data_IF_525334934879
#
_entry.id   IF_525334934879
#
_cell.length_a   1.000
_cell.length_b   1.000
_cell.length_c   1.000
_cell.angle_alpha   90.00
_cell.angle_beta   90.00
_cell.angle_gamma   90.00
#
_symmetry.space_group_name_H-M   'P 1'
#
loop_
_entity.id
_entity.type
_entity.pdbx_description
1 polymer ?
#
# COMPACT_ATOMS: atom_id res chain seq x y z
N UNK A 1 -29.41 -19.30 -25.20
CA UNK A 1 -28.25 -19.61 -24.03
C UNK A 1 -28.05 -18.01 -23.58
N UNK A 2 -28.03 -18.15 -22.84
CA UNK A 2 -27.77 -16.89 -21.66
C UNK A 2 -26.25 -16.66 -21.02
N UNK A 3 -25.35 -16.10 -21.67
CA UNK A 3 -23.72 -15.75 -21.92
C UNK A 3 -24.26 -14.67 -20.63
N UNK A 4 -23.70 -15.08 -18.99
CA UNK A 4 -23.62 -14.11 -18.24
C UNK A 4 -22.81 -13.20 -18.41
N UNK A 5 -23.76 -11.72 -17.90
CA UNK A 5 -23.37 -10.41 -17.93
C UNK A 5 -21.83 -10.61 -16.75
N UNK A 6 -20.98 -10.10 -17.66
CA UNK A 6 -19.62 -10.01 -16.88
C UNK A 6 -19.64 -8.72 -15.60
N UNK A 7 -19.64 -9.43 -14.69
CA UNK A 7 -20.04 -8.89 -12.84
C UNK A 7 -18.43 -7.77 -12.68
N UNK A 8 -18.93 -6.79 -12.83
CA UNK A 8 -18.39 -5.09 -12.80
C UNK A 8 -17.12 -5.84 -11.74
N UNK A 9 -15.85 -5.60 -12.28
CA UNK A 9 -14.68 -5.75 -11.71
C UNK A 9 -13.99 -4.70 -10.22
N UNK A 10 -14.81 -3.44 -10.81
CA UNK A 10 -14.97 -2.32 -10.02
C UNK A 10 -16.03 -1.56 -9.76
N UNK A 11 -16.56 -1.34 -8.45
CA UNK A 11 -17.10 -0.27 -8.17
C UNK A 11 -16.96 1.09 -7.34
N UNK A 12 -17.95 2.13 -7.42
CA UNK A 12 -17.78 3.00 -6.61
C UNK A 12 -17.90 3.23 -5.26
N UNK A 13 -17.19 3.62 -4.12
CA UNK A 13 -17.65 4.31 -3.15
C UNK A 13 -17.12 5.51 -2.62
N UNK A 14 -18.12 6.29 -1.98
CA UNK A 14 -17.82 8.07 -1.76
C UNK A 14 -16.82 8.33 -2.83
N UNK A 15 -17.68 8.10 -3.88
CA UNK A 15 -16.79 8.74 -5.01
C UNK A 15 -15.35 8.06 -5.80
N UNK A 16 -14.89 6.95 -5.02
CA UNK A 16 -13.22 6.70 -5.19
C UNK A 16 -13.72 5.26 -5.72
N UNK A 17 -13.15 4.98 -6.94
CA UNK A 17 -13.46 3.53 -7.23
C UNK A 17 -12.27 2.71 -6.68
N UNK A 18 -13.20 1.57 -6.33
CA UNK A 18 -12.80 -0.10 -5.15
C UNK A 18 -12.89 -0.94 -5.78
N UNK A 19 -12.26 -2.16 -5.95
CA UNK A 19 -12.64 -3.81 -6.65
C UNK A 19 -13.54 -3.79 -5.73
N UNK A 20 -14.43 -5.00 -6.44
CA UNK A 20 -15.54 -5.53 -5.86
C UNK A 20 -14.79 -6.67 -5.13
N UNK A 21 -14.10 -6.77 -4.52
CA UNK A 21 -12.98 -7.78 -3.34
C UNK A 21 -13.06 -7.03 -1.80
N UNK A 22 -13.62 -5.53 -2.19
CA UNK A 22 -13.87 -4.76 -0.53
C UNK A 22 -15.45 -4.28 -1.31
N UNK A 23 -16.33 -5.32 -0.65
CA UNK A 23 -17.71 -4.99 -0.72
C UNK A 23 -17.94 -3.61 -0.11
N UNK A 24 -19.16 -3.31 -0.50
CA UNK A 24 -19.72 -1.97 -0.09
C UNK A 24 -20.20 -1.55 1.38
N UNK A 25 -21.07 -3.02 1.76
CA UNK A 25 -21.15 -2.77 3.21
C UNK A 25 -20.44 -3.20 3.70
N UNK A 26 -19.15 -4.00 3.73
CA UNK A 26 -17.80 -3.52 4.38
C UNK A 26 -17.56 -2.04 4.80
N UNK A 27 -17.41 -1.18 3.64
CA UNK A 27 -16.08 -0.06 3.74
C UNK A 27 -17.95 1.13 3.91
N UNK A 28 -18.78 0.68 4.15
CA UNK A 28 -20.09 1.20 4.73
C UNK A 28 -19.94 1.02 6.59
N UNK A 29 -19.30 -0.04 6.60
CA UNK A 29 -19.72 -0.65 8.53
C UNK A 29 -17.92 -0.33 9.19
N UNK A 30 -16.83 0.14 8.25
CA UNK A 30 -15.70 0.47 8.85
C UNK A 30 -15.56 1.17 9.97
N UNK A 31 -16.50 2.07 10.37
CA UNK A 31 -16.77 2.85 11.72
C UNK A 31 -16.97 2.30 12.79
N UNK A 32 -17.29 0.97 12.40
CA UNK A 32 -17.86 0.21 13.75
C UNK A 32 -16.96 -0.93 14.22
N UNK A 33 -15.49 -0.96 13.27
CA UNK A 33 -14.19 -1.40 13.74
C UNK A 33 -13.60 -1.12 15.07
N UNK A 34 -13.76 -1.86 16.00
CA UNK A 34 -12.96 -1.34 17.55
C UNK A 34 -11.42 -1.72 16.52
N UNK A 35 -10.84 -0.80 17.13
CA UNK A 35 -9.07 -0.86 17.19
C UNK A 35 -8.80 -0.88 18.37
N UNK A 36 -7.75 -1.70 18.52
CA UNK A 36 -6.99 -1.47 20.01
C UNK A 36 -5.78 -0.20 19.82
N UNK A 37 -5.59 -0.36 21.24
CA UNK A 37 -4.34 0.81 21.15
C UNK A 37 -3.01 0.37 20.93
N UNK A 38 -3.01 -1.00 20.76
CA UNK A 38 -1.83 -1.66 20.25
C UNK A 38 -1.86 -2.31 19.26
N UNK A 39 -2.86 -2.39 18.10
CA UNK A 39 -2.93 -1.70 16.51
C UNK A 39 -2.02 -1.44 15.88
N UNK A 40 -1.25 -1.83 14.85
CA UNK A 40 -0.51 -1.08 14.23
C UNK A 40 -1.19 -1.38 12.74
N UNK A 41 -1.09 0.40 12.26
CA UNK A 41 -1.52 0.39 10.43
C UNK A 41 -0.43 0.02 9.63
N UNK A 42 -0.39 -0.53 8.53
CA UNK A 42 0.66 -0.52 7.28
C UNK A 42 -0.52 0.43 6.22
N UNK A 43 -0.03 1.15 5.90
CA UNK A 43 -0.86 2.36 5.21
C UNK A 43 0.60 2.36 3.52
N UNK A 44 -0.10 2.75 2.43
CA UNK A 44 0.31 2.88 1.32
C UNK A 44 -1.01 2.95 0.18
N UNK A 45 -0.60 3.58 -0.84
CA UNK A 45 -0.93 3.73 -1.65
C UNK A 45 -0.68 2.34 -2.66
N UNK A 46 -1.73 1.46 -3.22
CA UNK A 46 -1.31 0.72 -4.20
C UNK A 46 0.22 0.76 -5.08
N UNK A 47 0.58 -0.02 -4.84
CA UNK A 47 2.48 -0.53 -5.60
C UNK A 47 3.38 0.65 -5.13
N UNK A 48 2.77 0.76 -3.79
CA UNK A 48 4.12 1.82 -2.61
C UNK A 48 4.93 0.97 -1.84
N UNK A 49 4.95 -0.12 -1.81
CA UNK A 49 5.79 -1.21 -1.09
C UNK A 49 5.34 -1.71 -0.13
N UNK A 50 3.74 -2.15 0.20
CA UNK A 50 2.88 -3.07 1.26
C UNK A 50 3.53 -3.63 1.45
N UNK A 51 3.92 -5.23 0.65
CA UNK A 51 4.45 -6.30 0.78
C UNK A 51 5.59 -6.04 1.41
N UNK A 52 6.69 -5.42 0.90
CA UNK A 52 8.10 -5.57 1.24
C UNK A 52 7.76 -4.86 2.87
N UNK A 53 7.02 -3.79 2.84
CA UNK A 53 6.91 -3.15 4.62
C UNK A 53 6.43 -3.71 5.28
N UNK A 54 5.49 -5.17 5.22
CA UNK A 54 5.40 -6.16 6.10
C UNK A 54 5.91 -7.34 6.46
N UNK A 55 7.01 -7.45 5.12
CA UNK A 55 7.87 -8.08 5.58
C UNK A 55 8.80 -7.86 7.06
N UNK A 56 8.94 -6.69 6.83
CA UNK A 56 10.13 -5.72 7.66
C UNK A 56 9.12 -6.00 8.87
N UNK A 57 8.32 -5.69 8.95
CA UNK A 57 7.66 -4.95 10.31
C UNK A 57 7.56 -6.49 11.07
N UNK A 58 6.66 -7.70 10.29
CA UNK A 58 7.01 -9.17 10.78
C UNK A 58 8.21 -9.49 11.22
N UNK A 59 9.40 -9.58 10.87
CA UNK A 59 10.71 -9.56 11.05
C UNK A 59 10.95 -8.98 11.91
N UNK A 60 11.05 -7.77 12.35
CA UNK A 60 10.78 -6.61 13.52
C UNK A 60 10.29 -7.54 14.66
N UNK A 61 8.84 -7.73 14.89
CA UNK A 61 7.93 -8.33 15.70
C UNK A 61 8.34 -9.62 16.22
N UNK A 62 9.30 -10.08 15.60
CA UNK A 62 8.87 -11.85 15.56
C UNK A 62 9.24 -12.58 16.95
N UNK A 63 8.66 -13.04 17.85
CA UNK A 63 7.68 -14.09 17.07
C UNK A 63 6.30 -13.87 17.35
N UNK A 64 5.88 -12.46 18.06
CA UNK A 64 4.63 -11.77 18.88
C UNK A 64 3.67 -11.12 18.20
N UNK A 65 3.33 -10.98 17.14
CA UNK A 65 2.12 -10.46 16.26
C UNK A 65 1.17 -11.16 15.00
N UNK A 66 0.35 -10.85 15.01
CA UNK A 66 -0.45 -11.47 13.65
C UNK A 66 -0.51 -10.14 12.56
N UNK A 67 0.04 -10.42 11.33
CA UNK A 67 -0.22 -9.31 10.19
C UNK A 67 -1.88 -10.00 9.96
N UNK A 68 -2.39 -9.51 9.61
CA UNK A 68 -4.24 -9.67 9.22
C UNK A 68 -3.85 -9.52 7.90
N UNK A 69 -5.14 -9.60 6.83
CA UNK A 69 -5.47 -9.56 5.90
C UNK A 69 -6.39 -7.66 5.76
N UNK A 70 -6.25 -7.29 4.77
CA UNK A 70 -6.78 -5.59 4.88
C UNK A 70 -7.36 -5.62 5.27
N UNK A 71 -7.69 -4.38 6.30
CA UNK A 71 -9.30 -3.86 6.85
C UNK A 71 -10.41 -4.15 5.89
N UNK A 72 -10.01 -3.32 4.70
CA UNK A 72 -11.17 -2.71 3.80
C UNK A 72 -10.99 -4.22 2.73
N UNK A 73 -11.14 -5.21 3.02
CA UNK A 73 -11.19 -6.87 2.10
C UNK A 73 -12.22 -7.54 2.33
N UNK A 74 -12.91 -8.20 1.78
CA UNK A 74 -13.79 -8.87 2.07
C UNK A 74 -15.14 -8.19 2.10
N UNK A 75 -16.17 -8.92 3.08
CA UNK A 75 -17.54 -8.42 2.94
C UNK A 75 -17.68 -8.06 4.79
N UNK A 76 -18.26 -7.90 5.27
CA UNK A 76 -19.00 -7.32 6.48
C UNK A 76 -18.30 -8.43 7.80
N UNK A 77 -18.48 -9.67 7.41
CA UNK A 77 -17.40 -10.45 8.43
C UNK A 77 -16.25 -10.36 8.48
N UNK A 78 -15.93 -9.07 8.15
CA UNK A 78 -14.22 -8.98 8.25
C UNK A 78 -13.96 -8.40 9.34
N UNK A 79 -15.11 -7.37 10.06
CA UNK A 79 -14.80 -6.88 11.43
C UNK A 79 -14.74 -7.50 12.42
N UNK A 80 -15.98 -8.94 12.40
CA UNK A 80 -15.79 -9.92 13.47
C UNK A 80 -14.67 -10.41 13.27
N UNK A 81 -14.33 -11.23 12.11
CA UNK A 81 -12.53 -11.89 11.91
C UNK A 81 -11.49 -11.15 12.68
N UNK A 82 -11.19 -10.08 12.65
CA UNK A 82 -10.49 -9.03 13.06
C UNK A 82 -10.60 -8.93 14.55
N UNK A 83 -11.88 -9.11 14.90
CA UNK A 83 -12.14 -8.43 16.86
C UNK A 83 -12.07 -10.00 17.60
N UNK A 84 -12.22 -11.01 16.50
CA UNK A 84 -11.93 -11.98 17.34
C UNK A 84 -10.38 -12.66 17.37
N UNK A 85 -9.52 -12.04 16.57
CA UNK A 85 -7.76 -12.01 16.93
C UNK A 85 -7.33 -11.92 18.31
N UNK A 86 -6.90 -12.75 18.74
CA UNK A 86 -6.52 -12.18 20.55
C UNK A 86 -4.85 -11.71 20.53
N UNK A 87 -3.91 -11.94 19.42
CA UNK A 87 -2.86 -11.67 19.17
C UNK A 87 -2.98 -9.85 18.52
N UNK A 88 -1.88 -9.00 19.29
CA UNK A 88 -1.36 -7.89 18.73
C UNK A 88 -1.45 -7.65 16.78
N UNK A 89 -2.18 -7.04 16.74
CA UNK A 89 -2.81 -7.19 15.18
C UNK A 89 -1.58 -5.91 14.09
N UNK A 90 -0.99 -6.40 13.31
CA UNK A 90 -0.88 -5.50 12.17
C UNK A 90 -1.95 -5.87 10.88
N UNK A 91 -2.27 -4.39 10.60
CA UNK A 91 -3.43 -4.41 9.64
C UNK A 91 -3.19 -3.61 8.48
N UNK A 92 -3.29 -3.99 7.32
CA UNK A 92 -2.65 -3.26 6.24
C UNK A 92 -4.11 -2.66 5.62
N UNK A 93 -3.54 -1.82 5.05
CA UNK A 93 -4.61 -0.81 4.41
C UNK A 93 -4.43 0.24 3.38
N UNK A 94 -5.17 0.04 1.97
CA UNK A 94 -5.23 0.96 1.44
C UNK A 94 -6.59 2.55 0.84
N UNK A 95 -6.39 2.78 2.32
CA UNK A 95 -7.66 3.80 2.52
C UNK A 95 -6.84 5.04 2.81
N UNK A 96 -7.48 5.73 1.94
CA UNK A 96 -6.78 7.38 2.28
C UNK A 96 -7.54 8.26 3.78
N UNK A 97 -7.47 9.01 4.51
CA UNK A 97 -6.77 8.99 5.79
C UNK A 97 -8.66 9.45 6.18
N UNK A 98 -9.37 9.82 5.06
CA UNK A 98 -10.80 10.16 5.80
C UNK A 98 -11.79 8.84 5.82
N UNK A 99 -11.16 7.91 4.80
CA UNK A 99 -11.92 6.84 4.88
C UNK A 99 -11.47 6.09 6.27
N UNK A 100 -10.23 6.07 6.52
CA UNK A 100 -9.92 5.24 7.96
C UNK A 100 -10.49 5.28 9.20
N UNK A 101 -10.94 4.58 10.12
CA UNK A 101 -12.18 3.85 10.89
C UNK A 101 -11.49 5.02 11.85
N UNK A 102 -12.36 6.09 12.14
CA UNK A 102 -12.10 6.84 13.44
C UNK A 102 -11.75 6.18 15.06
N UNK A 103 -11.81 4.55 15.27
CA UNK A 103 -11.42 4.87 16.36
C UNK A 103 -9.87 4.22 16.30
N UNK A 104 -9.29 4.40 15.30
CA UNK A 104 -7.84 4.29 14.95
C UNK A 104 -7.35 5.75 15.47
N UNK A 105 -7.87 6.55 14.40
CA UNK A 105 -7.66 7.80 14.95
C UNK A 105 -8.15 8.53 16.38
N UNK A 106 -9.15 7.98 17.41
CA UNK A 106 -9.23 8.08 18.58
C UNK A 106 -8.05 7.08 19.66
N UNK A 107 -7.97 5.97 19.50
CA UNK A 107 -6.70 5.70 19.84
C UNK A 107 -5.47 5.78 19.31
N UNK A 108 -5.20 6.57 18.56
CA UNK A 108 -4.04 6.88 18.02
C UNK A 108 -3.01 5.49 17.98
N UNK A 109 -3.61 4.66 17.45
CA UNK A 109 -2.73 3.50 16.58
C UNK A 109 -1.96 3.82 16.01
N UNK A 110 -0.55 3.76 16.38
CA UNK A 110 0.31 3.47 15.54
C UNK A 110 0.35 3.29 14.14
N UNK A 111 1.15 3.78 12.48
CA UNK A 111 0.63 4.05 11.15
C UNK A 111 1.92 3.77 10.97
N UNK A 112 2.31 2.95 10.10
CA UNK A 112 3.49 3.35 8.80
C UNK A 112 2.54 3.60 7.74
N UNK A 113 2.93 5.38 7.14
CA UNK A 113 2.48 5.38 5.72
C UNK A 113 3.97 5.38 4.80
N UNK A 114 4.27 4.43 4.00
CA UNK A 114 4.79 4.45 3.20
C UNK A 114 4.53 4.95 1.46
N UNK A 115 5.39 6.04 1.07
CA UNK A 115 4.94 6.36 -0.19
C UNK A 115 6.22 5.71 -1.72
N UNK A 116 5.56 5.85 -2.33
CA UNK A 116 6.66 5.88 -3.62
C UNK A 116 6.80 7.32 -4.55
N UNK A 117 7.29 7.19 -5.15
CA UNK A 117 7.43 8.24 -6.18
C UNK A 117 6.44 7.87 -7.30
N UNK A 118 4.85 8.64 -7.70
CA UNK A 118 4.19 8.60 -8.53
C UNK A 118 4.06 8.41 -9.77
N UNK A 119 5.51 8.70 -10.34
CA UNK A 119 5.44 8.00 -11.85
C UNK A 119 6.09 6.84 -12.22
N UNK A 120 6.82 5.81 -10.50
CA UNK A 120 6.91 5.02 -10.75
C UNK A 120 5.48 3.86 -10.25
N UNK A 121 5.38 4.57 -9.21
CA UNK A 121 4.19 3.72 -8.90
C UNK A 121 2.63 3.80 -9.53
N UNK A 122 3.01 4.65 -10.58
CA UNK A 122 1.65 4.81 -11.91
C UNK A 122 2.38 3.38 -12.38
N UNK A 123 3.06 3.41 -13.09
CA UNK A 123 4.07 2.36 -13.99
C UNK A 123 3.98 0.73 -13.75
N UNK A 124 3.89 0.83 -11.93
CA UNK A 124 3.85 -0.27 -11.33
C UNK A 124 2.93 -0.68 -11.46
N UNK A 125 1.22 -0.23 -11.16
CA UNK A 125 0.13 -0.01 -11.29
C UNK A 125 -0.54 -0.29 -12.16
N UNK A 126 -0.38 0.42 -13.67
CA UNK A 126 -0.53 -0.04 -15.30
C UNK A 126 -0.33 -1.62 -15.81
N UNK A 127 0.92 -2.02 -15.00
CA UNK A 127 1.36 -3.94 -15.41
C UNK A 127 0.73 -4.67 -14.40
N UNK A 128 0.02 -3.74 -13.42
CA UNK A 128 -0.30 -4.64 -12.30
C UNK A 128 -2.36 -4.78 -12.69
N UNK A 129 -2.61 -3.98 -13.53
CA UNK A 129 -3.71 -3.86 -14.22
C UNK A 129 -4.18 -4.37 -15.10
N UNK A 130 -3.01 -4.60 -16.11
CA UNK A 130 -2.81 -5.42 -17.10
C UNK A 130 -2.78 -7.38 -16.52
N UNK A 131 -1.75 -7.36 -15.70
CA UNK A 131 -1.55 -8.85 -15.17
C UNK A 131 -2.70 -9.43 -14.26
N UNK A 132 -3.48 -8.51 -13.54
CA UNK A 132 -4.33 -8.70 -12.36
C UNK A 132 -5.59 -8.85 -12.95
N UNK A 133 -6.08 -10.34 -13.01
CA UNK A 133 -7.09 -10.80 -12.98
C UNK A 133 -8.62 -10.17 -12.44
N UNK A 134 -7.93 -9.84 -11.52
CA UNK A 134 -9.00 -8.95 -10.62
C UNK A 134 -9.05 -7.60 -10.65
N UNK A 135 -8.64 -6.88 -11.90
CA UNK A 135 -8.53 -5.57 -11.86
C UNK A 135 -8.85 -5.67 -13.64
N UNK A 136 -9.92 -4.63 -13.81
CA UNK A 136 -10.29 -4.70 -15.58
C UNK A 136 -9.00 -3.81 -16.15
N UNK A 137 -8.80 -4.57 -17.45
CA UNK A 137 -7.58 -5.11 -18.33
C UNK A 137 -7.54 -3.51 -18.66
N UNK A 138 -6.16 -2.86 -19.10
CA UNK A 138 -6.11 -1.69 -19.63
C UNK A 138 -4.40 -1.89 -19.98
N UNK A 139 -4.68 -1.90 -21.62
CA UNK A 139 -3.52 -2.11 -22.16
C UNK A 139 -2.54 -1.24 -22.98
N UNK A 140 -3.47 -0.47 -23.09
CA UNK A 140 -2.71 0.99 -23.35
C UNK A 140 -1.80 2.21 -21.78
N UNK A 141 -0.71 1.67 -21.91
CA UNK A 141 -0.39 3.30 -20.94
C UNK A 141 -0.47 4.39 -21.15
N UNK A 142 -1.01 5.27 -22.35
CA UNK A 142 -1.21 6.49 -21.89
C UNK A 142 -2.64 6.76 -21.84
N UNK A 143 -3.49 5.55 -21.84
CA UNK A 143 -4.68 5.87 -21.39
C UNK A 143 -4.73 5.20 -19.65
N UNK A 144 -3.99 4.34 -19.39
CA UNK A 144 -3.92 3.83 -18.02
C UNK A 144 -3.49 5.39 -17.66
N UNK A 145 -2.42 5.90 -18.06
CA UNK A 145 -1.85 7.28 -17.55
C UNK A 145 -2.77 8.26 -17.06
N UNK A 146 -3.30 8.42 -18.03
CA UNK A 146 -4.68 9.48 -17.79
C UNK A 146 -5.81 9.15 -16.65
N UNK A 147 -6.21 7.77 -16.81
CA UNK A 147 -6.97 7.34 -15.54
C UNK A 147 -6.19 7.54 -14.00
N UNK A 148 -4.85 7.51 -14.09
CA UNK A 148 -4.39 7.50 -12.70
C UNK A 148 -4.30 8.96 -12.92
N UNK A 149 -4.12 9.78 -13.86
CA UNK A 149 -3.55 11.15 -13.09
C UNK A 149 -5.07 12.30 -13.02
N UNK A 150 -6.13 11.69 -13.50
CA UNK A 150 -8.14 11.56 -13.03
C UNK A 150 -8.15 11.15 -11.71
N UNK A 151 -7.18 9.96 -11.22
CA UNK A 151 -7.89 9.43 -10.13
C UNK A 151 -8.96 8.42 -10.30
N UNK A 152 -8.76 8.03 -11.68
CA UNK A 152 -10.58 6.83 -11.86
C UNK A 152 -9.51 5.55 -11.87
N UNK A 153 -8.93 5.38 -10.71
CA UNK A 153 -8.42 3.81 -10.60
C UNK A 153 -8.15 3.38 -9.19
N UNK A 154 -7.91 2.01 -8.65
CA UNK A 154 -8.74 1.76 -7.79
C UNK A 154 -7.68 2.34 -6.63
N UNK A 155 -8.61 3.10 -5.61
CA UNK A 155 -7.85 3.87 -4.43
C UNK A 155 -7.57 4.98 -4.60
N UNK A 156 -8.56 5.45 -6.09
CA UNK A 156 -8.62 6.97 -6.16
C UNK A 156 -7.32 7.48 -6.33
N UNK A 157 -7.33 8.98 -6.83
CA UNK A 157 -6.13 9.74 -6.46
C UNK A 157 -4.79 9.66 -5.72
N UNK A 158 -4.01 9.36 -6.38
CA UNK A 158 -2.47 9.36 -5.54
C UNK A 158 -1.97 10.49 -4.87
N UNK A 159 -2.50 11.61 -5.63
CA UNK A 159 -2.57 13.03 -5.03
C UNK A 159 -3.27 13.03 -3.67
N UNK A 160 -4.14 13.03 -3.51
CA UNK A 160 -5.51 13.21 -2.42
C UNK A 160 -5.36 12.10 -1.25
N UNK A 161 -5.04 11.07 -2.19
CA UNK A 161 -4.75 9.43 -0.49
C UNK A 161 -3.65 10.39 -0.03
N UNK A 162 -2.39 10.79 -0.77
CA UNK A 162 -1.03 11.34 -0.26
C UNK A 162 -0.78 12.91 0.79
N UNK A 163 -1.64 13.69 0.29
CA UNK A 163 -2.43 14.90 0.99
C UNK A 163 -3.06 14.50 2.21
N UNK A 164 -4.15 13.96 2.30
CA UNK A 164 -4.96 12.94 3.29
C UNK A 164 -4.28 12.99 4.46
N UNK A 165 -3.29 11.90 4.13
CA UNK A 165 -1.91 11.66 4.94
C UNK A 165 -1.57 12.74 5.47
N UNK A 166 -0.57 13.11 4.90
CA UNK A 166 0.35 14.05 5.02
C UNK A 166 -0.27 15.45 5.88
N UNK A 167 -1.43 16.02 6.01
CA UNK A 167 -2.23 16.61 7.09
C UNK A 167 -1.79 16.10 8.58
N UNK A 168 -1.41 15.17 8.46
CA UNK A 168 -1.10 14.23 9.67
C UNK A 168 0.17 14.08 10.04
N UNK A 169 1.25 14.51 9.00
CA UNK A 169 2.61 14.26 9.33
C UNK A 169 3.53 14.68 10.52
N UNK A 170 2.90 15.40 11.38
CA UNK A 170 3.48 16.13 12.73
C UNK A 170 2.71 14.83 13.82
N UNK A 171 1.81 13.88 13.69
CA UNK A 171 1.42 13.33 14.97
C UNK A 171 2.23 12.19 15.02
N UNK A 172 2.84 11.65 16.38
CA UNK A 172 3.46 11.18 16.61
C UNK A 172 3.58 9.78 16.19
N UNK A 173 2.26 8.99 16.16
CA UNK A 173 1.66 7.84 16.13
C UNK A 173 1.80 7.49 15.00
N UNK A 174 2.39 8.08 13.82
CA UNK A 174 2.37 8.43 12.47
C UNK A 174 4.00 8.21 11.45
N UNK A 175 4.72 7.28 11.23
CA UNK A 175 5.68 7.64 10.72
C UNK A 175 5.64 7.60 9.20
N UNK A 176 6.48 8.44 8.03
CA UNK A 176 6.57 8.63 6.92
C UNK A 176 7.62 7.55 6.80
N UNK A 177 7.75 6.78 5.63
CA UNK A 177 8.54 5.95 5.11
C UNK A 177 8.42 6.48 3.44
N UNK A 178 9.59 6.75 2.86
CA UNK A 178 10.28 6.66 1.10
C UNK A 178 10.40 5.29 1.01
N UNK A 179 9.84 5.32 -0.12
CA UNK A 179 10.18 3.68 -1.14
C UNK A 179 11.59 3.71 -1.19
N UNK A 180 12.07 4.53 -1.40
CA UNK A 180 13.50 5.27 -2.24
C UNK A 180 14.53 5.34 -1.44
N UNK A 181 14.03 5.46 -0.21
CA UNK A 181 14.97 5.81 1.24
C UNK A 181 15.49 4.54 1.95
N UNK A 182 14.09 3.54 1.64
CA UNK A 182 14.40 2.26 2.27
C UNK A 182 15.49 1.52 0.64
N UNK A 183 14.87 1.93 -0.52
CA UNK A 183 15.76 1.51 -1.41
C UNK A 183 17.06 1.63 -1.47
N UNK A 184 17.80 2.83 -1.29
CA UNK A 184 18.64 3.69 -1.01
C UNK A 184 19.74 3.03 0.53
N UNK A 185 18.93 2.91 1.67
CA UNK A 185 19.50 2.55 2.71
C UNK A 185 18.71 1.69 3.48
N UNK A 186 18.39 0.71 3.78
CA UNK A 186 17.06 -0.39 3.94
C UNK A 186 17.60 -0.08 5.98
N UNK A 187 19.05 -0.74 5.83
CA UNK A 187 19.18 -0.79 7.55
C UNK A 187 19.28 0.61 8.40
N UNK A 188 19.19 1.88 7.75
CA UNK A 188 18.93 2.59 8.66
C UNK A 188 17.33 3.13 8.55
N UNK A 189 16.52 2.45 7.69
CA UNK A 189 15.31 2.95 7.74
C UNK A 189 14.68 1.85 8.23
N UNK A 190 15.37 0.39 8.64
CA UNK A 190 14.74 -0.44 9.40
C UNK A 190 15.02 -0.01 11.20
N UNK A 191 16.42 0.34 11.65
CA UNK A 191 16.40 1.10 12.58
C UNK A 191 15.78 2.35 13.66
N UNK A 192 15.33 3.49 11.34
CA UNK A 192 14.24 4.33 12.46
C UNK A 192 12.69 3.23 12.90
N UNK A 193 12.67 2.10 12.14
CA UNK A 193 11.00 1.45 12.66
C UNK A 193 11.25 1.18 13.67
N UNK A 194 12.08 0.27 14.53
CA UNK A 194 12.21 -0.27 15.13
C UNK A 194 12.22 0.97 16.82
N UNK A 195 12.82 1.75 16.71
CA UNK A 195 12.62 3.24 17.35
C UNK A 195 11.14 3.65 17.21
N UNK A 196 10.94 3.56 16.36
CA UNK A 196 9.28 3.87 16.28
C UNK A 196 8.28 2.92 17.11
N UNK A 197 8.79 1.68 16.72
CA UNK A 197 7.59 0.27 17.48
C UNK A 197 8.27 0.91 19.13
N UNK A 198 9.12 1.46 19.38
CA UNK A 198 10.03 0.94 20.76
C UNK A 198 10.33 -0.59 21.02
N UNK A 199 11.41 -0.60 19.82
CA UNK A 199 11.90 -2.39 19.94
C UNK A 199 13.12 -2.27 19.82
N UNK A 200 13.77 -2.66 21.00
CA UNK A 200 15.67 -3.16 20.13
C UNK A 200 15.59 -3.78 19.69
N UNK A 201 16.37 -3.32 18.57
CA UNK A 201 17.31 -4.49 17.95
C UNK A 201 18.51 -4.11 17.55
N UNK A 202 19.32 -5.54 17.62
CA UNK A 202 20.81 -5.19 17.29
C UNK A 202 21.31 -5.32 15.72
N UNK A 203 22.38 -5.01 15.64
CA UNK A 203 22.65 -4.72 13.83
C UNK A 203 22.90 -5.59 13.71
N UNK A 204 23.37 -7.15 13.76
CA UNK A 204 22.86 -8.24 13.38
C UNK A 204 21.53 -9.09 13.23
N UNK A 205 20.49 -8.52 13.83
CA UNK A 205 19.17 -8.64 13.53
C UNK A 205 18.93 -7.81 12.52
N UNK A 206 19.30 -6.34 12.52
CA UNK A 206 18.54 -5.73 11.22
C UNK A 206 19.87 -6.30 9.83
N UNK A 207 20.56 -6.89 10.16
CA UNK A 207 21.36 -7.08 8.74
C UNK A 207 20.74 -8.42 8.30
N UNK A 208 20.37 -8.91 8.98
CA UNK A 208 19.33 -10.66 8.65
C UNK A 208 17.83 -9.86 8.41
N UNK A 209 17.35 -8.72 8.80
CA UNK A 209 15.76 -8.53 8.57
C UNK A 209 16.06 -7.67 7.03
N UNK A 210 17.23 -7.06 6.52
CA UNK A 210 18.13 -6.92 5.35
C UNK A 210 17.60 -7.62 4.29
N UNK A 211 18.54 -9.05 4.66
CA UNK A 211 18.55 -10.06 3.79
C UNK A 211 17.28 -10.57 3.77
N UNK A 212 16.90 -10.91 4.66
CA UNK A 212 15.29 -11.45 4.26
C UNK A 212 14.26 -11.21 3.62
N UNK A 213 14.57 -9.30 3.22
CA UNK A 213 13.69 -8.64 3.23
C UNK A 213 14.27 -7.85 1.56
N UNK A 214 15.14 -8.76 1.48
CA UNK A 214 15.70 -8.34 -0.37
C UNK A 214 14.50 -8.95 -1.13
N UNK A 215 14.77 -8.15 -2.59
CA UNK A 215 13.60 -8.24 -3.34
C UNK A 215 14.02 -10.00 -3.96
N UNK A 216 15.19 -9.87 -4.04
CA UNK A 216 15.62 -11.46 -4.56
C UNK A 216 14.77 -12.52 -3.47
N UNK A 217 15.13 -12.47 -2.15
CA UNK A 217 15.09 -13.36 -1.35
C UNK A 217 13.42 -13.65 -1.21
N UNK A 218 12.30 -12.15 -1.33
CA UNK A 218 11.27 -12.12 -1.18
C UNK A 218 10.60 -12.55 -2.60
N UNK A 219 11.35 -12.75 -3.50
CA UNK A 219 10.74 -13.26 -5.16
C UNK A 219 10.66 -14.73 -4.74
N UNK A 220 12.29 -15.30 -4.33
CA UNK A 220 12.39 -16.91 -4.43
C UNK A 220 11.47 -17.29 -3.62
N UNK A 221 11.27 -16.43 -1.89
CA UNK A 221 10.21 -17.33 -0.99
C UNK A 221 8.57 -17.29 -1.79
N UNK A 222 8.58 -16.55 -2.54
CA UNK A 222 6.80 -16.90 -3.01
C UNK A 222 6.81 -17.40 -4.54
N UNK A 223 7.77 -18.27 -5.02
CA UNK A 223 8.17 -19.02 -5.89
C UNK A 223 7.83 -20.67 -5.12
N UNK A 224 8.15 -20.39 -4.00
CA UNK A 224 8.21 -21.63 -3.38
C UNK A 224 7.26 -22.44 -2.78
N UNK A 225 6.25 -20.71 -1.85
CA UNK A 225 4.88 -21.26 -1.18
C UNK A 225 4.30 -21.59 -1.95
N UNK A 226 3.48 -22.32 -1.72
CA UNK A 226 2.02 -22.71 -2.50
C UNK A 226 0.94 -21.78 -2.01
N UNK A 227 0.99 -21.09 -2.23
CA UNK A 227 -0.25 -19.34 -2.33
C UNK A 227 -1.28 -19.68 -1.18
N UNK A 228 -1.70 -19.74 -0.08
CA UNK A 228 -2.47 -19.07 0.51
C UNK A 228 -3.25 -17.97 -0.09
N UNK A 229 -5.00 -18.27 -1.04
CA UNK A 229 -5.17 -16.98 -1.25
C UNK A 229 -5.86 -16.24 -0.68
N UNK A 230 -5.98 -17.01 0.66
CA UNK A 230 -6.78 -16.45 1.42
C UNK A 230 -6.22 -15.64 2.25
N UNK A 231 -5.11 -15.52 2.47
CA UNK A 231 -3.65 -14.00 3.74
C UNK A 231 -3.36 -13.77 2.49
N UNK A 232 -3.26 -12.54 2.63
CA UNK A 232 -3.08 -11.14 1.12
C UNK A 232 -2.68 -10.29 2.19
N UNK A 233 -1.44 -9.42 1.82
CA UNK A 233 -1.69 -7.75 2.83
C UNK A 233 -2.53 -6.89 1.68
N UNK A 234 -2.83 -7.16 0.82
CA UNK A 234 -3.37 -6.14 -0.02
C UNK A 234 -4.90 -6.63 -1.01
N UNK A 235 -5.60 -5.87 -0.52
CA UNK A 235 -7.55 -6.74 -1.51
C UNK A 235 -6.78 -6.53 -2.97
N UNK A 236 -6.19 -6.56 -3.50
CA UNK A 236 -6.25 -6.25 -5.04
C UNK A 236 -4.83 -7.55 -5.48
N UNK A 237 -4.15 -7.91 -4.39
CA UNK A 237 -3.63 -8.83 -4.46
C UNK A 237 -4.03 -10.89 -4.54
N UNK A 238 -4.54 -11.53 -5.71
CA UNK A 238 -4.71 -13.11 -5.28
C UNK A 238 -3.40 -13.89 -5.79
N UNK A 239 -1.98 -13.50 -6.40
CA UNK A 239 -1.25 -13.94 -6.91
C UNK A 239 -0.26 -13.23 -6.67
N UNK A 240 0.69 -12.87 -5.54
CA UNK A 240 1.91 -12.93 -5.23
C UNK A 240 2.57 -13.07 -6.02
N UNK A 241 2.59 -13.64 -6.90
CA UNK A 241 4.01 -13.04 -8.07
C UNK A 241 3.72 -12.20 -9.12
N UNK A 242 2.55 -11.48 -8.77
CA UNK A 242 2.71 -10.36 -9.89
C UNK A 242 3.15 -9.21 -9.11
N UNK A 243 3.57 -9.38 -7.95
CA UNK A 243 3.96 -7.95 -7.36
C UNK A 243 5.31 -8.13 -7.39
N UNK A 244 6.35 -8.86 -7.87
CA UNK A 244 7.53 -8.62 -8.25
C UNK A 244 8.12 -8.68 -9.23
N UNK A 245 8.10 -7.53 -10.02
CA UNK A 245 8.11 -7.37 -11.33
C UNK A 245 9.44 -6.48 -11.37
N UNK A 246 9.88 -5.35 -11.35
CA UNK A 246 11.48 -4.99 -11.06
C UNK A 246 12.14 -4.73 -9.82
N UNK A 247 11.05 -3.99 -8.62
CA UNK A 247 11.88 -3.46 -7.50
C UNK A 247 12.41 -2.36 -7.79
N UNK A 248 12.71 -1.36 -8.45
CA UNK A 248 13.26 -0.63 -8.91
C UNK A 248 13.22 0.53 -8.87
N UNK A 249 13.90 1.90 -8.57
CA UNK A 249 13.40 3.09 -8.75
C UNK A 249 13.80 3.79 -10.30
N UNK A 250 13.41 4.35 -10.74
CA UNK A 250 13.73 5.39 -12.00
C UNK A 250 13.15 4.18 -13.29
N UNK A 251 11.88 3.31 -12.97
CA UNK A 251 11.83 2.56 -14.22
C UNK A 251 10.89 3.41 -14.97
N UNK A 252 10.18 4.06 -14.73
CA UNK A 252 8.87 4.83 -15.09
C UNK A 252 9.98 5.66 -16.44
N UNK A 253 11.51 6.15 -16.41
CA UNK A 253 12.07 6.53 -17.64
C UNK A 253 11.76 6.01 -18.70
N UNK A 254 11.49 4.34 -18.69
CA UNK A 254 11.19 3.84 -19.98
C UNK A 254 9.77 3.42 -20.13
N UNK A 255 8.97 4.37 -20.00
CA UNK A 255 7.82 4.22 -19.78
C UNK A 255 6.94 5.53 -20.65
N UNK A 256 7.33 6.61 -19.71
CA UNK A 256 6.94 8.23 -19.85
C UNK A 256 7.51 8.42 -21.17
N UNK A 257 7.19 9.02 -22.12
CA UNK A 257 7.03 10.16 -23.07
C UNK A 257 7.38 11.37 -22.81
N UNK A 258 7.94 12.15 -23.39
CA UNK A 258 8.72 13.46 -23.24
C UNK A 258 7.54 14.55 -22.27
N UNK A 259 6.71 14.05 -23.72
CA UNK A 259 4.78 14.95 -23.41
C UNK A 259 4.51 14.23 -22.43
N UNK A 260 4.26 13.23 -21.95
CA UNK A 260 3.62 12.68 -20.84
C UNK A 260 4.06 13.19 -19.42
N UNK A 261 5.58 13.18 -19.25
CA UNK A 261 6.00 12.98 -18.03
C UNK A 261 6.10 14.55 -17.86
N UNK A 262 6.01 15.67 -19.28
CA UNK A 262 6.11 17.39 -18.84
C UNK A 262 4.26 18.15 -18.13
N UNK A 263 3.46 16.70 -18.89
CA UNK A 263 2.11 17.17 -18.22
C UNK A 263 2.00 16.38 -16.71
N UNK A 264 2.76 14.93 -16.68
CA UNK A 264 2.66 14.91 -15.23
C UNK A 264 3.64 15.87 -14.47
N UNK A 265 4.46 16.31 -14.98
CA UNK A 265 5.40 17.59 -13.71
C UNK A 265 4.48 18.99 -13.60
N UNK A 266 3.81 18.84 -14.67
CA UNK A 266 2.67 20.55 -14.21
C UNK A 266 1.76 19.96 -13.66
N UNK A 267 0.87 19.05 -13.49
CA UNK A 267 0.26 18.63 -12.40
C UNK A 267 0.64 18.28 -10.80
N UNK A 268 1.74 17.51 -11.05
CA UNK A 268 2.65 17.30 -9.42
C UNK A 268 2.89 18.49 -8.86
N UNK A 269 3.14 19.45 -10.04
CA UNK A 269 3.86 21.06 -9.13
C UNK A 269 2.36 21.46 -9.14
N UNK A 270 1.10 21.37 -9.87
CA UNK A 270 0.30 22.10 -9.17
C UNK A 270 -0.63 21.71 -8.03
N UNK A 271 -0.41 20.16 -7.92
CA UNK A 271 -0.95 19.50 -6.47
C UNK A 271 -0.71 19.40 -5.34
N UNK A 272 0.84 19.43 -5.85
CA UNK A 272 1.78 19.21 -4.64
C UNK A 272 2.55 20.32 -4.00
N UNK A 273 2.32 21.57 -4.69
CA UNK A 273 2.87 22.92 -3.98
C UNK A 273 2.87 22.97 -2.74
N UNK A 274 2.23 22.76 -1.93
CA UNK A 274 1.94 23.17 -0.56
C UNK A 274 2.66 21.91 0.42
N UNK A 275 3.00 20.87 -0.48
CA UNK A 275 3.26 19.35 0.14
C UNK A 275 4.78 19.52 0.61
N UNK A 276 5.10 19.30 1.83
CA UNK A 276 6.52 19.43 2.14
C UNK A 276 7.38 17.82 1.93
N UNK A 277 6.45 17.11 2.51
CA UNK A 277 7.17 15.89 2.22
C UNK A 277 6.72 15.49 0.66
N UNK A 278 6.20 16.16 -0.36
CA UNK A 278 6.64 15.58 -1.53
C UNK A 278 8.08 16.35 -1.91
N UNK A 279 8.25 17.43 -1.32
CA UNK A 279 9.72 17.56 -2.07
C UNK A 279 10.90 16.75 -1.67
N UNK A 280 10.62 16.15 -0.53
CA UNK A 280 11.73 15.24 -0.75
C UNK A 280 11.62 13.74 -1.15
N UNK A 281 10.78 13.95 -2.28
CA UNK A 281 10.46 12.53 -3.25
C UNK A 281 11.66 12.28 -4.50
N UNK A 282 11.95 11.32 -4.53
CA UNK A 282 13.32 11.06 -5.47
C UNK A 282 12.64 10.50 -6.47
N UNK A 283 12.98 10.32 -7.53
CA UNK A 283 12.71 9.85 -9.05
C UNK A 283 13.34 9.03 -9.03
N UNK A 284 14.92 8.72 -8.73
CA UNK A 284 16.00 8.43 -9.20
C UNK A 284 16.92 8.31 -8.14
N UNK A 285 17.72 6.99 -7.98
CA UNK A 285 18.76 6.52 -6.98
C UNK A 285 19.96 6.42 -7.39
#
# INVERSE_FOLDING_TARGET
MSTQSQTALIHRFNGIPFTTRSSPDLLKSLDAFDAREDDILLVSYPKSGTHWLAQIIMQIYTPKVTLTSPIEFGDISRVEELNNLSSKRIIPTHLDYNMLPSNFKVKQCKAFYIIRNPKDTAVSMYHYYRDNPNLPTIDSWTVFLELFLRGDVVCGSWFDHFLSWEEHKNDRNILFLFYEDMKKDLPKVVKKMSVFLGINISDSEIKNICEKSSFTEMKSNVEKENSDANHTVCALTSNRKLIFRKGAVGDWKNHFTPKENKMFEEMFNKKMKLSELAKRIIYEC
#
